data_IF_984526863953
#
_entry.id   IF_984526863953
#
_cell.length_a   1.000
_cell.length_b   1.000
_cell.length_c   1.000
_cell.angle_alpha   90.00
_cell.angle_beta   90.00
_cell.angle_gamma   90.00
#
_symmetry.space_group_name_H-M   'P 1'
#
loop_
_entity.id
_entity.type
_entity.pdbx_description
1 polymer ?
#
# COMPACT_ATOMS: atom_id res chain seq x y z
N UNK A 1 5.57 4.64 19.19
CA UNK A 1 6.78 4.95 18.31
C UNK A 1 6.16 4.93 17.04
N UNK A 2 7.07 6.08 16.73
CA UNK A 2 6.66 6.21 15.38
C UNK A 2 7.12 5.07 14.31
N UNK A 3 5.58 4.99 12.80
CA UNK A 3 5.78 4.11 11.71
C UNK A 3 7.70 3.80 11.21
N UNK A 4 8.04 4.82 10.96
CA UNK A 4 9.39 5.26 10.04
C UNK A 4 10.11 4.00 11.37
N UNK A 5 9.94 4.52 12.53
CA UNK A 5 11.05 3.24 13.70
C UNK A 5 11.04 2.07 13.26
N UNK A 6 9.95 1.65 12.96
CA UNK A 6 9.62 -0.08 12.19
C UNK A 6 10.23 -0.65 11.22
N UNK A 7 11.05 1.12 10.66
CA UNK A 7 11.69 0.57 9.17
C UNK A 7 13.00 0.53 9.52
N UNK A 8 13.66 0.96 10.34
CA UNK A 8 14.92 1.16 10.79
C UNK A 8 15.93 -0.14 11.17
N UNK A 9 15.24 -1.36 10.62
CA UNK A 9 15.74 -2.76 11.12
C UNK A 9 15.71 -3.14 9.30
N UNK A 10 16.66 -3.63 9.10
CA UNK A 10 16.65 -4.17 7.23
C UNK A 10 15.80 -5.42 7.56
N UNK A 11 16.07 -6.52 8.64
CA UNK A 11 15.29 -7.23 8.80
C UNK A 11 13.71 -7.41 8.64
N UNK A 12 13.20 -6.74 9.29
CA UNK A 12 12.35 -6.43 9.74
C UNK A 12 11.50 -6.06 8.64
N UNK A 13 12.37 -4.59 7.51
CA UNK A 13 11.74 -3.97 6.20
C UNK A 13 11.83 -4.96 5.26
N UNK A 14 12.36 -5.88 5.19
CA UNK A 14 12.38 -6.95 4.25
C UNK A 14 11.01 -8.05 4.36
N UNK A 15 10.58 -8.47 5.88
CA UNK A 15 9.38 -9.28 6.16
C UNK A 15 8.26 -8.55 5.91
N UNK A 16 8.34 -7.11 6.26
CA UNK A 16 7.50 -6.29 5.78
C UNK A 16 6.68 -6.01 4.53
N UNK A 17 7.87 -5.92 3.71
CA UNK A 17 7.85 -5.74 2.41
C UNK A 17 7.02 -7.12 1.51
N UNK A 18 7.57 -8.39 2.02
CA UNK A 18 7.01 -9.27 1.52
C UNK A 18 5.83 -9.88 2.36
N UNK A 19 5.45 -9.33 3.22
CA UNK A 19 4.23 -9.55 3.84
C UNK A 19 3.03 -8.42 2.95
N UNK A 20 3.45 -7.36 2.71
CA UNK A 20 2.33 -6.51 1.68
C UNK A 20 2.38 -7.38 0.39
N UNK A 21 3.20 -7.43 -0.14
CA UNK A 21 3.56 -7.83 -1.60
C UNK A 21 2.38 -9.34 -1.45
N UNK A 22 2.65 -9.99 -0.20
CA UNK A 22 1.63 -11.30 -0.52
C UNK A 22 0.08 -10.54 -0.13
N UNK A 23 -0.11 -10.05 0.84
CA UNK A 23 -1.40 -9.03 1.30
C UNK A 23 -1.79 -8.70 -1.10
N UNK A 24 -1.48 -7.66 -1.33
CA UNK A 24 -1.77 -7.07 -2.42
C UNK A 24 -2.14 -8.14 -3.41
N UNK A 25 -0.74 -9.17 -3.63
CA UNK A 25 -1.45 -10.73 -4.40
C UNK A 25 -2.58 -11.10 -4.04
N UNK A 26 -2.87 -11.49 -3.22
CA UNK A 26 -4.10 -11.96 -2.74
C UNK A 26 -5.62 -11.10 -2.78
N UNK A 27 -5.31 -10.01 -2.57
CA UNK A 27 -6.53 -9.22 -2.73
C UNK A 27 -6.87 -8.74 -4.27
N UNK A 28 -5.82 -8.73 -4.69
CA UNK A 28 -5.95 -8.33 -6.38
C UNK A 28 -6.45 -9.70 -6.69
N UNK A 29 -6.08 -11.30 -6.57
CA UNK A 29 -6.85 -12.21 -6.70
C UNK A 29 -8.04 -12.52 -6.43
N UNK A 30 -8.60 -12.36 -5.61
CA UNK A 30 -9.72 -12.29 -5.11
C UNK A 30 -10.75 -11.06 -5.87
N UNK A 31 -10.26 -9.74 -6.58
CA UNK A 31 -11.17 -9.01 -7.45
C UNK A 31 -12.01 -9.70 -7.77
N UNK A 32 -13.34 -9.02 -7.88
CA UNK A 32 -13.93 -9.51 -9.23
C UNK A 32 -14.75 -8.49 -9.56
N UNK A 33 -15.97 -8.40 -10.94
CA UNK A 33 -16.53 -7.04 -11.65
C UNK A 33 -15.24 -6.77 -12.62
N UNK A 34 -16.00 -5.40 -13.35
CA UNK A 34 -15.48 -4.97 -14.63
C UNK A 34 -14.08 -4.67 -13.97
N UNK A 35 -14.20 -3.79 -13.20
CA UNK A 35 -12.88 -2.86 -12.49
C UNK A 35 -11.87 -3.86 -12.15
N UNK A 36 -12.49 -5.01 -11.41
CA UNK A 36 -11.23 -6.26 -10.74
C UNK A 36 -10.61 -6.79 -11.76
N UNK A 37 -11.12 -6.70 -12.78
CA UNK A 37 -10.56 -7.83 -13.95
C UNK A 37 -9.91 -6.99 -14.81
N UNK A 38 -9.78 -5.21 -15.05
CA UNK A 38 -9.01 -4.18 -15.25
C UNK A 38 -7.59 -4.42 -14.76
N UNK A 39 -7.78 -4.33 -13.07
CA UNK A 39 -6.75 -4.11 -12.42
C UNK A 39 -6.41 -5.58 -12.33
N UNK A 40 -6.88 -6.36 -12.17
CA UNK A 40 -5.68 -7.70 -12.06
C UNK A 40 -5.03 -7.89 -13.47
N UNK A 41 -5.46 -7.98 -14.55
CA UNK A 41 -4.98 -7.39 -16.17
C UNK A 41 -3.37 -6.26 -15.73
N UNK A 42 -3.79 -5.22 -15.09
CA UNK A 42 -2.46 -3.80 -15.00
C UNK A 42 -2.00 -4.72 -13.98
N UNK A 43 -2.00 -5.37 -12.90
CA UNK A 43 -0.99 -6.15 -12.09
C UNK A 43 -0.54 -7.05 -12.51
N UNK A 44 -0.49 -7.83 -13.64
CA UNK A 44 -0.21 -8.81 -14.11
C UNK A 44 0.74 -8.50 -15.12
N UNK A 45 0.64 -7.31 -15.83
CA UNK A 45 1.47 -6.27 -16.66
C UNK A 45 2.72 -6.02 -15.86
N UNK A 46 2.59 -5.07 -14.60
CA UNK A 46 3.47 -5.19 -13.77
C UNK A 46 4.56 -5.89 -13.20
N UNK A 47 3.88 -6.95 -12.95
CA UNK A 47 4.52 -8.08 -12.63
C UNK A 47 5.30 -8.83 -13.86
N UNK A 48 4.73 -9.12 -15.00
CA UNK A 48 5.87 -9.18 -15.93
C UNK A 48 6.89 -8.16 -16.47
N UNK A 49 6.94 -6.73 -15.85
CA UNK A 49 8.01 -6.28 -16.04
C UNK A 49 10.01 -7.02 -15.77
N UNK A 50 9.77 -7.70 -14.07
CA UNK A 50 10.89 -8.44 -13.63
C UNK A 50 10.14 -9.14 -12.39
N UNK A 51 10.89 -9.92 -12.02
CA UNK A 51 11.05 -10.92 -10.93
C UNK A 51 10.65 -9.55 -9.78
N UNK A 52 10.06 -9.65 -8.93
CA UNK A 52 10.08 -8.91 -7.41
C UNK A 52 9.92 -7.23 -7.84
N UNK A 53 9.52 -7.18 -8.97
CA UNK A 53 9.29 -5.52 -9.32
C UNK A 53 8.22 -4.88 -8.74
N UNK A 54 7.00 -5.87 -7.69
CA UNK A 54 6.25 -5.24 -6.95
C UNK A 54 6.89 -5.18 -5.28
N UNK A 55 7.69 -6.12 -5.50
CA UNK A 55 8.07 -6.06 -3.66
C UNK A 55 9.01 -4.93 -3.72
N UNK A 56 9.92 -4.28 -4.48
CA UNK A 56 10.21 -3.23 -5.21
C UNK A 56 9.47 -2.12 -4.70
N UNK A 57 8.88 -1.66 -5.54
CA UNK A 57 7.72 -1.12 -5.89
C UNK A 57 7.12 -1.08 -4.27
N UNK A 58 6.59 -1.31 -3.59
CA UNK A 58 6.24 -1.16 -2.28
C UNK A 58 7.90 -0.99 -1.22
N UNK A 59 8.65 -1.49 -1.70
CA UNK A 59 9.66 -1.32 -0.83
C UNK A 59 10.15 0.44 -0.47
N UNK A 60 10.15 0.61 -2.07
CA UNK A 60 10.27 2.13 -2.44
C UNK A 60 9.23 3.56 -2.26
N UNK A 61 8.38 2.66 -1.66
CA UNK A 61 6.89 3.49 -1.12
C UNK A 61 6.39 3.69 0.09
N UNK A 62 7.10 2.41 0.66
CA UNK A 62 6.85 2.66 2.30
C UNK A 62 7.48 3.60 3.10
N UNK A 63 8.48 4.42 2.45
CA UNK A 63 9.31 5.20 3.92
C UNK A 63 7.80 6.70 4.11
N UNK A 64 7.63 6.90 2.94
CA UNK A 64 6.73 7.93 2.02
C UNK A 64 5.46 7.68 2.46
N UNK A 65 4.69 6.80 2.51
CA UNK A 65 3.51 6.08 2.72
C UNK A 65 3.52 5.91 4.36
N UNK A 66 4.55 5.34 5.08
CA UNK A 66 4.38 5.75 6.57
C UNK A 66 4.47 7.35 6.88
N UNK A 67 5.19 8.01 6.70
CA UNK A 67 5.06 9.51 7.24
C UNK A 67 3.65 9.87 6.56
N UNK A 68 3.10 9.51 5.86
CA UNK A 68 1.94 10.06 5.02
C UNK A 68 0.82 9.57 6.24
N UNK A 69 0.94 8.66 6.91
CA UNK A 69 -0.19 7.67 7.94
C UNK A 69 0.02 7.73 9.17
N UNK A 70 1.44 8.37 9.54
CA UNK A 70 2.01 8.30 10.65
C UNK A 70 0.94 9.77 11.58
N UNK A 71 0.08 10.60 11.18
CA UNK A 71 -0.85 11.33 12.04
C UNK A 71 -1.62 10.87 12.32
N UNK A 72 -2.51 9.78 11.65
CA UNK A 72 -3.32 8.96 11.48
C UNK A 72 -3.31 8.03 12.39
N UNK A 73 -2.02 7.23 12.26
CA UNK A 73 -1.52 6.49 12.88
C UNK A 73 -1.61 7.17 14.76
N UNK A 74 -1.23 8.36 14.80
CA UNK A 74 -0.69 8.88 16.44
C UNK A 74 -2.19 9.24 16.95
N UNK A 75 -2.82 9.61 16.09
CA UNK A 75 -4.39 9.72 16.26
C UNK A 75 -5.21 8.58 16.86
N UNK A 76 -4.94 7.38 16.79
CA UNK A 76 -5.32 5.59 16.85
C UNK A 76 -4.54 5.64 17.89
N UNK A 77 -3.35 5.94 17.89
CA UNK A 77 -2.44 5.53 19.54
C UNK A 77 -3.18 6.31 20.58
N UNK A 78 -4.03 7.40 20.73
CA UNK A 78 -4.48 8.16 21.74
C UNK A 78 -5.51 7.58 22.30
N UNK A 79 -6.16 6.76 20.81
CA UNK A 79 -7.87 6.20 21.15
C UNK A 79 -7.93 4.35 21.77
N UNK A 80 -6.00 4.24 21.78
CA UNK A 80 -5.31 3.00 22.18
C UNK A 80 -6.25 1.56 20.59
N UNK A 81 -6.16 2.08 19.36
CA UNK A 81 -7.00 1.74 18.85
C UNK A 81 -6.25 2.37 17.47
N UNK A 82 -4.94 1.88 16.67
CA UNK A 82 -4.08 2.26 15.51
C UNK A 82 -5.20 1.57 14.45
N UNK A 83 -5.42 0.57 14.93
CA UNK A 83 -5.70 -0.44 13.62
C UNK A 83 -7.15 -0.03 12.98
N UNK A 84 -8.15 0.11 13.98
CA UNK A 84 -9.17 0.32 14.21
C UNK A 84 -9.79 2.17 13.14
N UNK A 85 -8.45 2.77 14.00
CA UNK A 85 -8.57 4.34 13.81
C UNK A 85 -8.55 3.95 12.00
N UNK A 86 -7.40 3.41 11.37
CA UNK A 86 -6.73 3.70 10.47
C UNK A 86 -8.40 3.10 9.26
N UNK A 87 -8.99 1.98 9.77
CA UNK A 87 -9.68 1.19 9.57
C UNK A 87 -11.08 2.20 9.05
N UNK A 88 -11.55 3.00 10.19
CA UNK A 88 -12.96 3.25 9.75
C UNK A 88 -12.67 4.75 9.72
N UNK A 89 -10.98 4.82 9.08
CA UNK A 89 -10.65 6.34 8.39
C UNK A 89 -10.64 5.62 7.00
N UNK A 90 -10.88 4.81 6.50
CA UNK A 90 -10.46 4.03 5.33
C UNK A 90 -10.29 4.90 4.25
N UNK A 91 -10.96 5.90 3.69
CA UNK A 91 -10.88 6.74 2.64
C UNK A 91 -9.64 7.51 2.98
N UNK A 92 -9.72 8.41 3.48
CA UNK A 92 -8.51 9.43 4.21
C UNK A 92 -7.37 8.43 4.49
N UNK A 93 -7.18 6.93 4.35
CA UNK A 93 -5.69 5.86 4.82
C UNK A 93 -5.25 5.61 3.29
N UNK A 94 -6.82 5.73 2.30
CA UNK A 94 -6.67 5.19 0.73
C UNK A 94 -5.81 6.65 0.11
N UNK A 95 -6.58 7.50 0.50
CA UNK A 95 -5.75 9.19 -0.03
C UNK A 95 -4.30 9.35 0.18
N UNK A 96 -3.91 8.91 1.82
CA UNK A 96 -3.01 9.38 2.06
C UNK A 96 -1.50 8.20 1.05
N UNK A 97 -2.00 6.83 0.97
CA UNK A 97 -1.24 5.88 0.35
C UNK A 97 -1.54 6.31 -1.09
N UNK A 98 -2.29 7.00 -1.68
CA UNK A 98 -2.30 7.28 -3.26
C UNK A 98 -1.82 8.29 -3.93
N UNK A 99 -2.31 9.10 -3.09
CA UNK A 99 -0.92 10.40 -3.07
C UNK A 99 0.20 10.22 -2.99
N UNK A 100 0.88 9.20 -2.78
CA UNK A 100 2.15 9.10 -2.46
C UNK A 100 2.54 8.17 -3.52
N UNK A 101 1.91 7.25 -4.06
CA UNK A 101 2.03 6.71 -5.17
C UNK A 101 1.42 7.19 -6.74
N UNK A 102 0.80 8.45 -6.56
CA UNK A 102 0.87 9.63 -7.69
C UNK A 102 2.18 10.37 -8.25
N UNK A 103 2.49 10.89 -6.64
CA UNK A 103 3.62 11.65 -6.69
C UNK A 103 5.02 10.62 -7.39
N UNK A 104 5.12 9.19 -7.06
CA UNK A 104 6.00 8.14 -7.61
C UNK A 104 6.03 7.80 -8.80
N UNK A 105 4.73 7.96 -9.20
CA UNK A 105 4.31 7.27 -10.86
C UNK A 105 4.11 9.02 -11.61
N UNK A 106 4.67 10.14 -11.26
CA UNK A 106 5.14 11.15 -12.13
C UNK A 106 6.40 11.15 -12.56
N UNK A 107 7.23 10.75 -11.45
CA UNK A 107 8.54 10.97 -11.68
C UNK A 107 8.99 9.47 -11.83
N UNK A 108 8.05 8.41 -12.09
CA UNK A 108 8.48 7.76 -12.92
C UNK A 108 9.49 8.04 -14.91
N UNK A 109 10.42 7.23 -14.58
CA UNK A 109 11.24 7.14 -16.26
C UNK A 109 10.53 6.23 -16.80
N UNK A 110 9.62 5.44 -16.08
CA UNK A 110 9.24 4.26 -16.96
C UNK A 110 7.54 4.27 -17.78
N UNK A 111 7.72 4.45 -19.05
CA UNK A 111 6.31 4.76 -19.20
C UNK A 111 5.10 4.00 -19.28
N UNK A 112 5.56 2.20 -19.32
CA UNK A 112 4.38 1.58 -18.83
C UNK A 112 3.41 1.31 -18.10
N UNK A 113 4.60 1.95 -16.44
CA UNK A 113 3.97 1.93 -15.04
C UNK A 113 3.02 3.32 -14.89
N UNK A 114 3.75 4.65 -15.96
CA UNK A 114 2.77 5.46 -15.99
C UNK A 114 1.34 5.05 -16.72
N UNK A 115 0.87 4.55 -17.81
CA UNK A 115 0.41 4.50 -18.41
C UNK A 115 -0.79 3.51 -17.71
N UNK A 116 -0.24 2.20 -17.38
CA UNK A 116 -1.39 1.37 -16.43
C UNK A 116 -1.84 1.71 -15.44
N UNK A 117 -0.78 2.41 -14.37
CA UNK A 117 -1.46 3.22 -13.15
C UNK A 117 -2.10 4.44 -13.74
N UNK A 118 -1.95 5.47 -14.50
CA UNK A 118 -3.01 6.02 -15.15
C UNK A 118 -4.59 5.53 -15.47
N UNK A 119 -4.73 4.60 -16.28
CA UNK A 119 -5.77 4.05 -16.28
C UNK A 119 -6.44 3.43 -14.95
N UNK A 120 -5.67 2.98 -13.96
CA UNK A 120 -6.51 2.68 -12.95
C UNK A 120 -6.76 3.02 -12.01
N UNK A 121 -6.13 4.29 -11.42
CA UNK A 121 -5.74 5.20 -10.62
C UNK A 121 -7.49 5.71 -10.03
N UNK A 122 -8.38 5.63 -11.11
CA UNK A 122 -9.59 6.40 -11.18
C UNK A 122 -10.36 4.92 -10.29
N UNK A 123 -10.33 3.74 -10.56
CA UNK A 123 -10.98 2.59 -9.80
C UNK A 123 -9.97 2.03 -8.83
N UNK A 124 -8.87 2.32 -8.48
CA UNK A 124 -8.20 1.66 -7.43
C UNK A 124 -8.64 1.86 -6.21
N UNK A 125 -9.06 3.29 -6.04
CA UNK A 125 -9.57 3.78 -4.54
C UNK A 125 -10.37 3.27 -3.43
N UNK A 126 -11.23 2.73 -4.45
CA UNK A 126 -12.47 1.63 -3.68
C UNK A 126 -11.45 0.21 -3.22
N UNK A 127 -10.97 -0.91 -3.80
CA UNK A 127 -9.81 -1.43 -3.60
C UNK A 127 -8.90 -1.19 -2.59
N UNK A 128 -8.02 -0.26 -2.46
CA UNK A 128 -7.46 0.39 -1.19
C UNK A 128 -8.29 0.79 0.03
N UNK A 129 -9.14 0.88 -0.11
CA UNK A 129 -10.25 1.35 1.12
C UNK A 129 -10.59 0.37 1.79
N UNK A 130 -11.02 -1.21 0.70
CA UNK A 130 -11.36 -2.71 1.07
C UNK A 130 -10.16 -3.09 1.98
N UNK A 131 -8.72 -2.88 1.67
CA UNK A 131 -8.16 -3.11 1.59
C UNK A 131 -7.17 -3.18 3.05
N UNK A 132 -8.06 -1.68 3.53
CA UNK A 132 -7.31 -0.65 4.53
C UNK A 132 -7.15 -1.77 5.93
N UNK A 133 -7.95 -2.69 6.40
CA UNK A 133 -8.45 -3.44 7.48
C UNK A 133 -7.15 -3.87 7.59
N UNK A 134 -6.69 -5.00 6.42
CA UNK A 134 -5.75 -5.99 6.16
C UNK A 134 -4.15 -5.15 6.69
N UNK A 135 -4.15 -4.05 5.75
CA UNK A 135 -2.87 -3.35 5.74
C UNK A 135 -2.55 -3.08 7.22
N UNK A 136 -3.70 -2.40 7.91
CA UNK A 136 -3.31 -1.38 9.31
C UNK A 136 -3.06 -2.51 10.32
N UNK A 137 -3.33 -4.16 10.19
CA UNK A 137 -3.28 -5.48 10.78
C UNK A 137 -1.24 -5.56 10.45
N UNK A 138 -1.10 -5.63 9.48
CA UNK A 138 0.29 -5.71 9.16
C UNK A 138 1.13 -4.54 9.61
N UNK A 139 0.63 -3.53 9.23
CA UNK A 139 1.58 -2.50 10.14
C UNK A 139 1.66 -2.35 11.61
N UNK A 140 0.43 -2.94 12.43
CA UNK A 140 0.85 -2.45 13.57
C UNK A 140 2.05 -4.22 14.23
N UNK A 141 1.43 -5.15 13.31
CA UNK A 141 2.35 -6.45 14.01
C UNK A 141 4.16 -5.74 13.63
N UNK A 142 4.36 -4.84 12.94
CA UNK A 142 6.24 -4.60 12.71
C UNK A 142 5.83 -2.98 13.62
N UNK A 143 5.01 -2.55 13.96
CA UNK A 143 4.89 -1.34 14.73
C UNK A 143 5.47 -1.72 16.26
N UNK A 144 4.74 -3.06 16.59
CA UNK A 144 4.57 -3.36 18.50
C UNK A 144 5.57 -4.30 18.16
N UNK A 145 6.67 -4.97 17.51
CA UNK A 145 7.56 -5.88 17.52
C UNK A 145 8.96 -5.70 17.05
#
# INVERSE_FOLDING_TARGET
MALIDGLVEQNKRQKLVADLTKLLDLRVASMGGISGVAIKTGYAAIKGISPGYCAGAIDRLLPESFAALEPMWEEGLQTEDPVGYLTNNSSRTADAILTVTDVRTQKSSNSTIKSVYSKLRGSVKKHVEEAVPDLAKVINDYANN
#
